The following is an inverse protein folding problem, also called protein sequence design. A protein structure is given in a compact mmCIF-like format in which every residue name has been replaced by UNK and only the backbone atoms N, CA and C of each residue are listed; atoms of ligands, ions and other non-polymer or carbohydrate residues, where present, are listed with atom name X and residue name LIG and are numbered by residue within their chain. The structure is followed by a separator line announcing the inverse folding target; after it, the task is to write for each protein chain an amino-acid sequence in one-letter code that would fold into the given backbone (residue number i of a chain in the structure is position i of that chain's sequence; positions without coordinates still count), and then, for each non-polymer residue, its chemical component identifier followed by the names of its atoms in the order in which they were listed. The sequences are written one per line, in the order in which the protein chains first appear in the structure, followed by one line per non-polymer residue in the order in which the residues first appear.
data_IF_079743387944
#
_entry.id   IF_079743387944
#
_cell.length_a   1.000
_cell.length_b   1.000
_cell.length_c   1.000
_cell.angle_alpha   90.00
_cell.angle_beta   90.00
_cell.angle_gamma   90.00
#
_symmetry.space_group_name_H-M   'P 1'
#
loop_
_entity.id
_entity.type
_entity.pdbx_description
1 polymer ?
#
# COMPACT_ATOMS: atom_id res chain seq x y z
N UNK A 1 -11.68 18.76 -0.20
CA UNK A 1 -10.23 19.37 0.46
C UNK A 1 -8.99 19.70 -0.48
N UNK A 2 -8.35 20.42 -0.08
CA UNK A 2 -7.07 20.67 -1.41
C UNK A 2 -6.02 19.61 -0.57
N UNK A 3 -5.57 18.66 -1.45
CA UNK A 3 -4.17 18.38 -0.97
C UNK A 3 -3.49 19.32 -0.87
N UNK A 4 -1.86 18.63 -0.19
CA UNK A 4 -0.88 19.61 -0.50
C UNK A 4 0.32 18.83 -0.93
N UNK A 5 0.95 19.88 -1.56
CA UNK A 5 2.19 19.44 -2.67
C UNK A 5 3.14 18.53 -1.52
N UNK A 6 3.67 17.07 -1.47
CA UNK A 6 4.46 17.03 -0.59
C UNK A 6 5.90 16.80 -1.48
N UNK A 7 6.25 16.82 -2.82
CA UNK A 7 7.08 16.70 -3.62
C UNK A 7 7.08 16.50 -4.65
N UNK A 8 8.00 16.10 -5.48
CA UNK A 8 8.22 15.24 -6.85
C UNK A 8 8.50 14.59 -7.10
N UNK A 9 8.51 14.02 -7.87
CA UNK A 9 9.20 12.36 -8.54
C UNK A 9 10.35 12.60 -9.34
N UNK A 10 11.15 11.52 -9.08
CA UNK A 10 12.77 11.94 -10.40
C UNK A 10 11.94 12.16 -11.89
N UNK A 11 10.78 11.12 -12.28
CA UNK A 11 10.42 11.50 -13.06
C UNK A 11 9.86 13.04 -13.48
N UNK A 12 9.77 13.85 -12.41
CA UNK A 12 8.80 15.13 -12.36
C UNK A 12 7.46 15.49 -12.56
N UNK A 13 6.83 14.31 -11.67
CA UNK A 13 5.64 14.29 -11.32
C UNK A 13 5.57 14.56 -10.01
N UNK A 14 4.36 15.71 -9.94
CA UNK A 14 4.15 16.12 -8.95
C UNK A 14 3.37 15.58 -7.65
N UNK A 15 4.08 14.99 -6.54
CA UNK A 15 2.82 14.49 -5.43
C UNK A 15 2.61 15.03 -4.67
N UNK A 16 0.97 14.50 -4.23
CA UNK A 16 0.21 15.11 -3.19
C UNK A 16 -0.23 14.59 -2.15
N UNK A 17 0.00 15.14 -1.04
CA UNK A 17 -0.21 14.50 0.49
C UNK A 17 -1.60 14.88 1.04
N UNK A 18 -2.92 14.04 1.08
CA UNK A 18 -3.97 14.28 1.34
C UNK A 18 -4.32 13.69 3.19
N UNK A 19 -4.95 14.59 3.31
CA UNK A 19 -4.96 14.14 5.48
C UNK A 19 -6.56 13.94 5.44
N UNK A 20 -6.77 12.98 6.02
CA UNK A 20 -8.06 12.56 6.79
C UNK A 20 -7.93 12.70 7.90
N UNK A 21 -9.52 12.64 8.76
CA UNK A 21 -9.51 13.61 9.93
C UNK A 21 -11.11 13.11 10.39
N UNK A 22 -10.92 12.47 11.55
CA UNK A 22 -11.85 12.31 12.32
C UNK A 22 -11.67 12.14 13.90
N UNK A 23 -12.18 13.53 14.80
CA UNK A 23 -11.56 13.43 16.11
C UNK A 23 -10.16 13.96 16.25
N UNK A 24 -10.05 12.71 17.07
CA UNK A 24 -8.52 13.03 17.22
C UNK A 24 -7.62 12.10 16.09
N UNK A 25 -8.05 11.21 15.17
CA UNK A 25 -7.00 10.70 14.50
C UNK A 25 -6.98 11.66 13.63
N UNK A 26 -5.77 10.99 12.91
CA UNK A 26 -5.22 11.96 11.45
C UNK A 26 -4.48 11.17 10.94
N UNK A 27 -4.63 10.66 9.36
CA UNK A 27 -3.76 10.28 8.39
C UNK A 27 -3.93 10.83 7.27
N UNK A 28 -2.67 10.66 7.07
CA UNK A 28 -1.57 11.13 5.38
C UNK A 28 -1.76 10.49 4.71
N UNK A 29 -2.01 10.19 3.30
CA UNK A 29 -2.15 9.56 2.20
C UNK A 29 -1.54 10.22 1.19
N UNK A 30 -0.35 9.49 0.67
CA UNK A 30 -0.26 10.25 -0.60
C UNK A 30 -0.45 9.62 -1.90
N UNK A 31 -0.75 10.04 -3.27
CA UNK A 31 -1.37 9.84 -4.46
C UNK A 31 -0.08 9.11 -5.01
N UNK A 32 1.04 8.85 -4.32
CA UNK A 32 2.21 8.36 -5.10
C UNK A 32 1.82 6.98 -4.01
N UNK A 33 2.29 5.76 -4.79
CA UNK A 33 2.05 4.87 -3.91
C UNK A 33 0.39 4.73 -3.11
N UNK A 34 0.31 4.99 -3.40
CA UNK A 34 -0.83 5.31 -1.95
C UNK A 34 -0.39 5.41 -0.86
N UNK A 35 0.79 5.71 -0.74
CA UNK A 35 1.83 5.23 1.14
C UNK A 35 0.90 6.27 1.94
N UNK A 36 0.31 5.58 3.27
CA UNK A 36 0.24 5.87 4.11
C UNK A 36 1.57 6.90 5.03
N UNK A 37 1.83 7.90 5.21
CA UNK A 37 2.92 8.68 5.44
C UNK A 37 2.70 8.50 6.99
N UNK A 38 1.78 8.97 8.08
CA UNK A 38 1.46 9.04 9.26
C UNK A 38 -0.23 8.33 9.96
N UNK A 39 0.26 8.02 10.64
CA UNK A 39 -1.08 7.96 11.47
C UNK A 39 -0.82 8.11 13.12
N UNK A 40 -1.50 9.48 13.05
CA UNK A 40 -1.65 10.06 14.74
C UNK A 40 -3.03 10.09 15.40
N UNK A 41 -2.61 9.13 16.71
CA UNK A 41 -3.58 9.04 17.44
C UNK A 41 -3.42 9.23 18.79
N UNK A 42 -4.43 9.82 19.19
CA UNK A 42 -3.39 9.76 21.45
C UNK A 42 -3.77 8.94 21.80
N UNK A 43 -2.78 8.88 23.03
CA UNK A 43 -2.96 7.75 24.14
C UNK A 43 -3.49 7.90 25.16
N UNK A 44 -3.78 7.28 26.06
CA UNK A 44 -4.52 7.42 27.19
C UNK A 44 -4.82 8.69 27.88
N UNK A 45 -3.56 9.30 27.60
CA UNK A 45 -3.33 11.10 28.40
C UNK A 45 -4.01 11.76 27.27
N UNK A 46 -4.41 11.85 26.13
CA UNK A 46 -4.06 12.60 25.11
C UNK A 46 -3.75 12.76 24.20
N UNK A 47 -2.26 12.66 24.89
CA UNK A 47 -1.00 12.85 23.90
C UNK A 47 -0.88 12.26 22.50
N UNK A 48 -1.16 13.05 21.11
CA UNK A 48 -0.94 12.08 20.11
C UNK A 48 0.44 12.41 19.86
N UNK A 49 -0.05 10.74 19.10
CA UNK A 49 1.53 10.15 18.77
C UNK A 49 1.59 9.62 16.95
N UNK A 50 2.54 9.67 16.29
CA UNK A 50 2.52 9.14 14.82
C UNK A 50 2.74 7.40 15.33
N UNK A 51 1.95 6.78 14.90
CA UNK A 51 2.08 5.21 14.95
C UNK A 51 2.59 4.58 13.78
N UNK A 52 2.76 5.18 12.45
CA UNK A 52 3.29 4.77 11.98
C UNK A 52 5.08 4.67 11.07
N UNK A 53 5.82 4.31 10.63
CA UNK A 53 7.09 4.33 10.05
C UNK A 53 6.77 5.41 9.06
N UNK A 54 7.76 6.09 8.47
CA UNK A 54 7.47 7.09 7.60
C UNK A 54 8.66 7.64 6.92
N UNK A 55 8.91 8.12 6.11
CA UNK A 55 9.94 8.89 5.35
C UNK A 55 9.48 10.48 5.23
N UNK A 56 10.52 11.34 4.77
CA UNK A 56 10.16 12.92 5.23
C UNK A 56 9.94 13.56 3.75
N UNK A 57 10.49 12.09 2.43
CA UNK A 57 10.40 13.09 0.92
C UNK A 57 10.11 12.11 -0.01
N UNK A 58 9.78 12.68 -1.04
CA UNK A 58 9.06 11.51 -2.36
C UNK A 58 10.26 10.87 -2.49
N UNK A 59 11.35 11.27 -2.53
CA UNK A 59 12.87 10.70 -2.99
C UNK A 59 13.89 9.73 -2.15
N UNK A 60 12.95 9.96 -0.71
CA UNK A 60 12.98 9.26 0.26
C UNK A 60 12.40 7.44 0.18
N UNK A 61 10.68 8.02 -0.30
CA UNK A 61 10.43 6.84 -0.96
C UNK A 61 10.81 6.08 -1.66
N UNK A 62 11.65 6.75 -3.04
CA UNK A 62 12.04 6.18 -4.21
C UNK A 62 12.93 5.63 -4.15
N UNK A 63 14.30 5.68 -3.33
CA UNK A 63 15.19 5.20 -3.28
C UNK A 63 15.72 4.19 -1.66
N UNK A 64 15.10 4.45 -0.74
CA UNK A 64 15.51 3.90 0.91
C UNK A 64 14.04 3.09 1.01
N UNK A 65 12.99 2.95 1.07
CA UNK A 65 12.00 2.53 1.37
C UNK A 65 12.07 1.28 0.79
N UNK A 66 11.74 -0.25 2.46
CA UNK A 66 11.23 -0.98 2.64
C UNK A 66 10.07 -1.71 2.69
N UNK A 67 9.20 -0.41 1.17
CA UNK A 67 7.65 -0.36 0.93
C UNK A 67 6.87 0.02 2.16
N UNK A 68 7.75 1.14 3.16
CA UNK A 68 7.32 2.08 4.11
C UNK A 68 5.74 2.73 3.56
N UNK A 69 4.31 2.05 4.00
CA UNK A 69 3.05 2.65 4.22
C UNK A 69 2.42 2.33 2.82
N UNK A 70 3.08 1.60 1.79
CA UNK A 70 3.02 1.67 0.02
C UNK A 70 1.51 0.49 0.11
N UNK A 71 0.62 0.70 -1.19
CA UNK A 71 -0.45 -0.22 -1.73
C UNK A 71 0.84 -1.15 -2.43
N UNK A 72 0.91 -2.30 -2.73
CA UNK A 72 1.31 -3.74 -2.75
C UNK A 72 0.52 -4.29 -3.64
N UNK A 73 0.92 -4.16 -5.05
CA UNK A 73 0.15 -4.92 -6.26
C UNK A 73 1.38 -4.94 -7.29
N UNK A 74 0.89 -5.91 -8.07
CA UNK A 74 -0.18 -6.86 -8.55
C UNK A 74 -0.54 -7.88 -7.69
N UNK A 75 0.69 -8.43 -7.15
CA UNK A 75 1.37 -9.61 -6.00
C UNK A 75 2.07 -9.56 -5.03
N UNK A 76 1.16 -9.39 -3.93
CA UNK A 76 2.22 -8.98 -2.34
C UNK A 76 2.77 -10.09 -2.32
N UNK A 77 3.96 -10.04 -1.48
CA UNK A 77 4.97 -11.51 -1.03
C UNK A 77 5.14 -11.83 -2.69
N UNK A 78 6.28 -13.24 -2.24
CA UNK A 78 7.05 -14.16 -3.25
C UNK A 78 6.07 -14.50 -4.47
N UNK A 79 6.49 -14.59 -5.74
CA UNK A 79 5.92 -15.64 -6.02
C UNK A 79 7.47 -16.49 -6.76
N UNK A 80 7.42 -17.60 -6.59
CA UNK A 80 8.97 -18.47 -6.43
C UNK A 80 9.51 -18.57 -7.89
N UNK A 81 10.79 -18.45 -8.19
CA UNK A 81 11.27 -18.18 -9.30
C UNK A 81 10.94 -17.10 -10.34
N UNK A 82 10.29 -15.98 -10.03
CA UNK A 82 9.27 -14.90 -10.84
C UNK A 82 8.48 -15.77 -11.56
N UNK A 83 8.03 -16.89 -11.45
CA UNK A 83 7.18 -17.81 -12.07
C UNK A 83 5.88 -18.58 -12.03
N UNK A 84 5.01 -18.30 -12.83
CA UNK A 84 3.60 -18.70 -12.31
C UNK A 84 2.73 -19.33 -13.77
N UNK A 85 1.98 -20.10 -13.71
CA UNK A 85 1.18 -20.68 -14.71
C UNK A 85 -0.52 -20.08 -15.08
N UNK A 86 -1.64 -19.81 -16.02
CA UNK A 86 -2.44 -19.65 -16.22
C UNK A 86 -3.68 -20.27 -17.18
N UNK A 87 -4.35 -21.19 -17.33
CA UNK A 87 -4.48 -22.31 -18.12
C UNK A 87 -3.37 -22.47 -19.27
N UNK A 88 -2.46 -23.36 -18.28
CA UNK A 88 -1.24 -23.53 -18.83
C UNK A 88 -0.55 -22.70 -19.89
N UNK A 89 -0.80 -21.59 -19.57
CA UNK A 89 0.20 -20.67 -20.03
C UNK A 89 1.26 -19.80 -19.13
N UNK A 90 2.18 -20.23 -19.35
CA UNK A 90 3.84 -19.83 -18.51
C UNK A 90 3.78 -17.96 -18.46
N UNK A 91 3.92 -17.73 -17.63
CA UNK A 91 4.07 -16.33 -16.96
C UNK A 91 5.95 -15.84 -16.47
N UNK A 92 6.61 -15.08 -16.81
CA UNK A 92 7.48 -14.61 -15.91
C UNK A 92 7.52 -13.54 -15.76
N UNK A 93 8.23 -13.34 -14.45
CA UNK A 93 7.73 -12.01 -13.70
C UNK A 93 9.73 -11.68 -13.39
N UNK A 94 10.14 -10.36 -13.71
CA UNK A 94 11.27 -9.37 -12.87
C UNK A 94 11.71 -10.43 -11.29
N UNK A 95 12.72 -10.82 -11.19
CA UNK A 95 13.03 -11.41 -10.22
C UNK A 95 14.07 -10.03 -9.26
N UNK A 96 12.93 -9.62 -8.80
CA UNK A 96 13.54 -8.05 -8.21
C UNK A 96 14.45 -8.46 -6.29
N UNK A 97 14.22 -9.68 -5.95
CA UNK A 97 13.94 -10.44 -4.46
C UNK A 97 14.84 -11.76 -4.78
N UNK A 98 16.68 -12.30 -6.20
CA UNK A 98 16.30 -13.48 -6.21
C UNK A 98 16.37 -14.62 -5.53
N UNK A 99 15.68 -15.89 -6.01
CA UNK A 99 15.69 -15.98 -7.37
C UNK A 99 13.81 -15.53 -7.38
N UNK A 100 13.26 -14.89 -6.29
CA UNK A 100 11.89 -14.88 -6.51
C UNK A 100 11.63 -13.36 -6.91
N UNK A 101 10.15 -13.12 -7.91
CA UNK A 101 9.24 -11.84 -7.63
C UNK A 101 8.84 -11.39 -6.37
N UNK A 102 9.07 -10.37 -6.21
CA UNK A 102 8.57 -9.65 -4.86
C UNK A 102 7.79 -8.49 -4.98
N UNK A 103 6.77 -8.31 -4.42
CA UNK A 103 6.23 -7.21 -3.85
C UNK A 103 5.70 -6.79 -5.69
N UNK A 104 5.13 -7.60 -6.23
CA UNK A 104 4.76 -7.13 -7.70
C UNK A 104 5.43 -6.69 -8.82
N UNK A 105 7.03 -6.63 -8.32
CA UNK A 105 8.33 -6.70 -9.23
C UNK A 105 9.07 -5.43 -9.02
N UNK A 106 10.03 -5.03 -9.73
CA UNK A 106 10.99 -3.71 -9.26
C UNK A 106 10.26 -2.10 -9.11
N UNK A 107 9.17 -2.21 -10.01
CA UNK A 107 8.28 -0.72 -10.00
C UNK A 107 6.83 -1.50 -9.88
N UNK A 108 6.74 -2.18 -8.85
CA UNK A 108 5.28 -2.77 -8.29
C UNK A 108 4.16 -0.97 -8.10
N UNK A 109 2.99 -1.44 -7.41
CA UNK A 109 2.15 -0.27 -7.06
C UNK A 109 2.37 0.57 -5.83
N UNK A 110 3.22 0.44 -5.28
CA UNK A 110 3.74 1.18 -4.14
C UNK A 110 4.80 2.66 -4.96
N UNK A 111 5.31 2.07 -6.50
CA UNK A 111 6.18 3.05 -6.72
C UNK A 111 5.73 3.67 -7.97
N UNK A 112 4.33 3.98 -7.83
CA UNK A 112 3.79 4.50 -9.24
C UNK A 112 2.69 5.51 -8.42
N UNK A 113 2.01 6.80 -9.62
CA UNK A 113 1.39 7.71 -9.42
C UNK A 113 0.30 6.93 -9.43
N UNK A 114 -1.27 7.49 -8.30
CA UNK A 114 -2.34 7.24 -8.76
C UNK A 114 -3.27 8.32 -9.16
N UNK A 115 -4.42 8.30 -9.58
CA UNK A 115 -5.23 9.51 -10.12
C UNK A 115 -6.31 9.36 -8.61
N UNK A 116 -6.44 10.17 -8.23
CA UNK A 116 -7.07 10.89 -7.31
C UNK A 116 -8.57 11.10 -7.92
N UNK A 117 -9.33 9.50 -7.41
CA UNK A 117 -11.23 9.58 -8.46
C UNK A 117 -12.01 10.68 -7.14
N UNK A 118 -11.73 10.83 -6.14
CA UNK A 118 -12.43 11.58 -5.02
C UNK A 118 -11.71 12.21 -3.73
N UNK A 119 -12.04 13.55 -2.74
CA UNK A 119 -11.10 13.24 -1.84
C UNK A 119 -11.93 14.20 -0.86
N UNK A 120 -12.39 14.05 0.22
CA UNK A 120 -12.90 14.53 1.20
C UNK A 120 -12.02 14.65 2.47
N UNK A 121 -13.05 15.34 3.67
CA UNK A 121 -12.08 15.13 4.94
C UNK A 121 -11.50 13.49 5.90
N UNK A 122 -12.42 12.78 5.17
CA UNK A 122 -12.77 11.57 5.72
C UNK A 122 -12.70 10.43 4.80
N UNK A 123 -12.43 10.98 3.49
CA UNK A 123 -12.03 10.08 1.98
C UNK A 123 -10.91 9.98 1.13
N UNK A 124 -10.51 9.30 0.91
CA UNK A 124 -9.57 9.43 -0.33
C UNK A 124 -9.94 8.43 -1.45
N UNK A 125 -10.45 8.42 -2.35
CA UNK A 125 -10.28 7.27 -3.36
C UNK A 125 -9.46 7.77 -4.57
N UNK A 126 -7.77 6.31 -4.44
CA UNK A 126 -7.17 6.72 -5.46
C UNK A 126 -7.63 5.62 -6.56
N UNK A 127 -7.37 5.35 -7.98
CA UNK A 127 -6.93 4.82 -8.99
C UNK A 127 -5.93 4.63 -9.83
N UNK A 128 -5.99 3.53 -10.59
CA UNK A 128 -4.93 2.83 -11.29
C UNK A 128 -5.37 2.13 -12.04
N UNK A 129 -4.99 2.54 -13.64
CA UNK A 129 -5.04 0.96 -14.27
C UNK A 129 -3.20 0.48 -14.91
N UNK A 130 -3.38 -0.36 -14.64
CA UNK A 130 -2.12 -1.59 -14.26
C UNK A 130 -2.28 -2.36 -15.88
N UNK A 131 -1.74 -1.87 -17.20
CA UNK A 131 -2.17 -2.26 -18.25
C UNK A 131 -1.26 -3.63 -18.58
N UNK A 132 -1.86 -3.90 -19.44
CA UNK A 132 -1.44 -5.48 -19.71
C UNK A 132 0.14 -5.62 -20.23
N UNK A 133 0.61 -6.73 -19.39
CA UNK A 133 1.87 -6.96 -19.17
C UNK A 133 3.02 -6.16 -18.36
N UNK A 134 2.29 -5.20 -18.03
CA UNK A 134 3.38 -4.29 -16.57
C UNK A 134 3.73 -5.14 -15.71
N UNK A 135 4.86 -5.51 -15.37
CA UNK A 135 5.90 -6.16 -14.69
C UNK A 135 5.47 -7.84 -14.67
N UNK A 136 5.20 -8.35 -15.74
CA UNK A 136 4.90 -9.31 -16.53
C UNK A 136 3.58 -9.85 -15.89
N UNK A 137 2.59 -9.64 -15.91
CA UNK A 137 1.39 -9.48 -15.45
C UNK A 137 0.38 -9.74 -16.56
N UNK A 138 -0.74 -10.36 -16.58
CA UNK A 138 -1.34 -10.53 -18.23
C UNK A 138 -2.56 -9.98 -17.81
N UNK A 139 -3.60 -9.06 -18.62
CA UNK A 139 -4.46 -8.65 -18.62
C UNK A 139 -4.25 -6.86 -17.94
N UNK A 140 -5.04 -5.99 -18.50
CA UNK A 140 -5.46 -5.08 -18.27
C UNK A 140 -5.97 -5.08 -16.72
N UNK A 141 -5.38 -4.39 -15.71
CA UNK A 141 -6.29 -4.09 -14.11
C UNK A 141 -6.31 -2.58 -13.90
N UNK A 142 -7.71 -2.73 -13.66
CA UNK A 142 -7.89 -1.26 -13.28
C UNK A 142 -8.66 -1.53 -11.57
N UNK A 143 -7.54 -0.67 -10.79
CA UNK A 143 -7.46 -0.87 -9.42
C UNK A 143 -8.53 0.48 -8.76
N UNK A 144 -8.98 0.12 -7.96
CA UNK A 144 -9.47 1.62 -7.24
C UNK A 144 -9.53 0.73 -5.42
N UNK A 145 -8.41 1.85 -4.62
CA UNK A 145 -8.02 2.06 -3.37
C UNK A 145 -8.70 3.12 -2.73
N UNK A 146 -9.98 3.00 -1.65
CA UNK A 146 -10.56 3.82 -0.91
C UNK A 146 -9.94 3.88 0.60
N UNK A 147 -9.68 4.85 0.98
CA UNK A 147 -9.02 4.93 2.34
C UNK A 147 -9.74 5.98 3.10
N UNK A 148 -10.86 5.54 4.42
CA UNK A 148 -12.10 6.06 4.69
C UNK A 148 -11.71 5.94 6.49
N UNK A 149 -12.24 7.27 7.31
CA UNK A 149 -12.33 7.26 8.84
C UNK A 149 -14.02 7.23 8.89
N UNK A 150 -14.54 5.35 8.83
CA UNK A 150 -16.10 5.64 9.70
C UNK A 150 -15.88 6.24 10.83
N UNK A 151 -17.43 6.13 11.37
CA UNK A 151 -17.42 6.55 12.70
C UNK A 151 -17.09 6.27 13.88
N UNK A 152 -16.73 4.76 13.54
CA UNK A 152 -16.34 3.69 14.49
C UNK A 152 -14.60 4.36 15.17
N UNK A 153 -14.61 5.25 14.56
CA UNK A 153 -12.74 5.83 14.56
C UNK A 153 -11.87 4.47 14.19
N UNK A 154 -11.85 3.98 13.08
CA UNK A 154 -10.94 3.38 12.21
C UNK A 154 -10.43 3.71 10.74
N UNK A 155 -8.81 3.40 10.77
CA UNK A 155 -9.08 3.63 9.63
C UNK A 155 -9.31 2.47 8.20
N UNK A 156 -9.98 2.66 7.68
CA UNK A 156 -10.67 1.22 6.62
C UNK A 156 -9.43 1.46 5.48
N UNK A 157 -9.36 0.55 4.78
CA UNK A 157 -9.11 0.22 3.21
C UNK A 157 -9.59 -0.54 2.40
N UNK A 158 -10.45 -0.24 1.71
CA UNK A 158 -11.02 -1.09 0.99
C UNK A 158 -10.44 -0.94 -0.86
N UNK A 159 -10.09 -2.44 -1.39
CA UNK A 159 -9.59 -2.45 -2.09
C UNK A 159 -11.05 -3.40 -3.24
N UNK A 160 -10.70 -2.64 -4.78
CA UNK A 160 -11.59 -3.06 -5.76
C UNK A 160 -10.68 -3.23 -6.74
N UNK A 161 -11.20 -4.24 -7.81
CA UNK A 161 -10.12 -4.75 -8.76
C UNK A 161 -10.94 -5.09 -10.02
N UNK A 162 -11.05 -4.83 -11.55
CA UNK A 162 -11.34 -5.39 -12.23
C UNK A 162 -10.15 -6.08 -13.51
N UNK A 163 -10.43 -6.63 -14.16
CA UNK A 163 -9.38 -7.16 -14.83
C UNK A 163 -10.39 -7.59 -16.46
N UNK A 164 -9.70 -7.73 -18.00
CA UNK A 164 -9.94 -8.00 -18.87
C UNK A 164 -9.63 -9.05 -19.08
N UNK A 165 -8.83 -9.70 -18.48
CA UNK A 165 -7.93 -11.01 -19.14
C UNK A 165 -7.51 -11.91 -17.20
N UNK A 166 -7.96 -13.30 -17.29
CA UNK A 166 -7.23 -13.98 -16.22
C UNK A 166 -6.11 -13.43 -15.79
N UNK A 167 -5.99 -13.06 -14.31
CA UNK A 167 -4.75 -12.84 -14.33
C UNK A 167 -4.44 -13.28 -12.57
N UNK A 168 -3.42 -12.86 -11.38
CA UNK A 168 -3.06 -13.37 -10.48
C UNK A 168 -3.23 -11.68 -9.83
N UNK A 169 -3.73 -11.61 -8.58
CA UNK A 169 -4.26 -10.22 -7.79
C UNK A 169 -3.92 -10.85 -6.45
N UNK A 170 -3.18 -10.03 -5.23
CA UNK A 170 -2.76 -10.38 -4.14
C UNK A 170 -2.61 -8.80 -3.88
N UNK A 171 -3.73 -8.08 -3.12
CA UNK A 171 -3.42 -6.55 -2.76
C UNK A 171 -3.30 -6.50 -1.14
N UNK A 172 -2.33 -5.07 -0.71
CA UNK A 172 -1.95 -5.29 0.49
C UNK A 172 -1.76 -3.69 0.84
N UNK A 173 -1.67 -3.18 2.22
CA UNK A 173 -0.75 -2.03 2.45
C UNK A 173 0.00 -2.54 3.04
N UNK A 174 1.46 -1.93 3.42
CA UNK A 174 2.26 -2.26 4.02
C UNK A 174 3.11 -1.26 5.09
N UNK A 175 2.15 -1.04 5.57
CA UNK A 175 2.30 -0.01 7.03
C UNK A 175 3.13 -0.83 8.29
N UNK A 176 4.07 -0.50 8.60
CA UNK A 176 4.94 -0.60 9.67
C UNK A 176 4.94 0.33 11.06
N UNK A 177 4.46 -0.80 11.99
CA UNK A 177 2.88 -0.08 13.43
C UNK A 177 4.25 0.22 14.63
N UNK A 178 4.36 1.39 15.19
CA UNK A 178 5.25 1.50 16.54
C UNK A 178 4.17 2.09 16.99
N UNK A 179 3.64 1.34 18.17
CA UNK A 179 2.55 2.45 19.22
C UNK A 179 2.80 2.91 20.14
N UNK A 180 3.85 3.23 20.12
CA UNK A 180 4.56 4.12 21.08
C UNK A 180 5.10 5.30 20.30
N UNK A 181 4.98 5.13 19.24
CA UNK A 181 5.15 6.59 18.37
C UNK A 181 6.53 5.93 17.22
N UNK A 182 6.38 6.64 16.28
CA UNK A 182 7.82 5.98 14.96
C UNK A 182 8.82 5.66 15.38
N UNK A 183 9.39 6.81 16.64
CA UNK A 183 10.58 7.43 17.01
C UNK A 183 10.97 6.71 18.66
N UNK A 184 9.86 5.63 18.76
CA UNK A 184 9.85 5.14 20.28
C UNK A 184 10.89 4.20 20.39
N UNK A 185 11.87 3.64 19.50
CA UNK A 185 12.89 2.57 19.73
C UNK A 185 12.62 1.08 19.31
N UNK A 186 12.70 0.20 19.60
CA UNK A 186 12.03 -0.90 19.68
C UNK A 186 10.79 -1.52 19.33
N UNK A 187 10.01 -2.39 18.79
CA UNK A 187 8.75 -2.82 19.05
C UNK A 187 8.74 -3.73 19.95
N UNK A 188 7.42 -3.32 21.52
CA UNK A 188 7.65 -4.02 22.55
C UNK A 188 5.79 -4.78 22.97
N UNK A 189 5.23 -4.36 21.97
CA UNK A 189 3.98 -4.43 21.89
C UNK A 189 3.65 -6.10 21.93
N UNK A 190 2.61 -5.95 23.07
CA UNK A 190 1.38 -7.38 22.72
C UNK A 190 1.02 -7.54 21.36
N UNK A 191 1.22 -8.82 20.71
CA UNK A 191 0.71 -9.12 19.93
C UNK A 191 0.06 -10.89 20.03
N UNK A 192 -1.55 -10.62 19.86
CA UNK A 192 -2.34 -11.20 19.79
C UNK A 192 -2.96 -11.81 18.62
N UNK A 193 -2.65 -13.22 17.51
CA UNK A 193 -2.63 -13.33 16.19
C UNK A 193 -3.96 -14.54 16.25
N UNK A 194 -5.46 -14.45 16.05
CA UNK A 194 -6.03 -15.11 15.59
C UNK A 194 -6.26 -16.13 14.57
N UNK A 195 -5.51 -17.20 14.45
CA UNK A 195 -5.40 -18.17 13.06
C UNK A 195 -6.19 -19.04 13.25
N UNK A 196 -7.25 -19.61 12.10
CA UNK A 196 -7.63 -20.43 12.19
C UNK A 196 -6.73 -21.37 10.70
N UNK A 197 -6.32 -22.43 10.51
CA UNK A 197 -6.07 -23.21 9.52
C UNK A 197 -7.24 -23.99 9.56
N UNK A 198 -7.28 -24.04 7.98
CA UNK A 198 -8.11 -25.28 6.96
C UNK A 198 -7.33 -26.46 7.70
N UNK A 199 -8.05 -27.73 7.20
CA UNK A 199 -7.82 -28.43 6.87
C UNK A 199 -6.81 -28.68 6.14
N UNK A 200 -5.46 -29.19 5.91
CA UNK A 200 -4.42 -29.17 4.52
C UNK A 200 -4.71 -29.96 3.79
N UNK A 201 -5.29 -29.28 2.51
CA UNK A 201 -5.97 -30.05 1.12
C UNK A 201 -4.56 -31.11 1.02
N UNK A 202 -5.02 -32.06 0.89
CA UNK A 202 -3.89 -33.16 0.43
C UNK A 202 -4.65 -33.62 -0.77
N UNK A 203 -3.64 -33.44 -2.17
CA UNK A 203 -3.26 -33.62 -3.64
C UNK A 203 -2.74 -32.48 -3.84
#
# INVERSE_FOLDING_TARGET
MAGETFGTTADGETVTRFTLGRGALRVHVLDYGGIVTAIETPDRAGHAADVVLGLDSVAGYETKSPHFGGLIGRFANRIANGRFAIDGHAYALPTNEPPNAMHGGPRGFDRRMWRVESADDKHLTLARRSPDGEEGFPGNLDVTVTYSLPEDGTLRIDYRAQTDRPTVLNLTHHGYFNLAGEGAGDVGEALALRRHRGPEGVG
#
